data_IF_227082754937
#
_entry.id   IF_227082754937
#
_cell.length_a   1.000
_cell.length_b   1.000
_cell.length_c   1.000
_cell.angle_alpha   90.00
_cell.angle_beta   90.00
_cell.angle_gamma   90.00
#
_symmetry.space_group_name_H-M   'P 1'
#
loop_
_entity.id
_entity.type
_entity.pdbx_description
1 polymer ?
#
# COMPACT_ATOMS: atom_id res chain seq x y z
N UNK A 1 -14.45 -21.05 5.50
CA UNK A 1 -14.07 -20.28 6.91
C UNK A 1 -15.12 -18.79 6.52
N UNK A 2 -15.34 -17.89 7.48
CA UNK A 2 -15.99 -16.45 7.64
C UNK A 2 -15.49 -15.77 6.11
N UNK A 3 -16.56 -15.23 5.69
CA UNK A 3 -15.85 -13.90 4.13
C UNK A 3 -15.66 -12.75 5.23
N UNK A 4 -14.64 -12.42 4.97
CA UNK A 4 -13.91 -10.88 5.31
C UNK A 4 -14.72 -9.97 5.11
N UNK A 5 -15.20 -8.92 6.30
CA UNK A 5 -16.13 -8.24 6.40
C UNK A 5 -15.30 -6.68 6.54
N UNK A 6 -15.64 -5.56 6.10
CA UNK A 6 -15.38 -4.70 6.02
C UNK A 6 -15.94 -3.70 6.89
N UNK A 7 -16.31 -3.74 8.14
CA UNK A 7 -17.11 -2.93 9.69
C UNK A 7 -16.68 -1.35 9.52
N UNK A 8 -17.80 -0.66 10.24
CA UNK A 8 -17.53 0.36 10.85
C UNK A 8 -17.18 1.11 10.10
N UNK A 9 -17.28 1.28 8.97
CA UNK A 9 -16.58 2.55 7.34
C UNK A 9 -17.51 3.54 8.12
N UNK A 10 -16.66 4.56 8.30
CA UNK A 10 -16.54 6.04 8.70
C UNK A 10 -15.56 6.93 7.94
N UNK A 11 -16.31 7.65 7.46
CA UNK A 11 -15.61 9.12 6.87
C UNK A 11 -15.22 10.37 7.88
N UNK A 12 -14.83 10.12 8.50
CA UNK A 12 -14.57 11.63 9.54
C UNK A 12 -14.23 12.92 9.24
N UNK A 13 -13.87 13.30 8.13
CA UNK A 13 -13.65 14.31 7.48
C UNK A 13 -13.36 13.50 6.12
N UNK A 14 -13.63 14.75 4.52
CA UNK A 14 -13.41 14.57 3.20
C UNK A 14 -12.04 13.56 2.74
N UNK A 15 -11.24 13.82 3.72
CA UNK A 15 -9.72 13.08 3.81
C UNK A 15 -9.28 12.04 4.68
N UNK A 16 -10.50 11.78 5.76
CA UNK A 16 -10.34 10.66 6.17
C UNK A 16 -10.81 9.48 6.22
N UNK A 17 -10.42 8.18 6.19
CA UNK A 17 -11.27 6.96 6.18
C UNK A 17 -11.15 6.19 6.79
N UNK A 18 -12.25 5.72 8.02
CA UNK A 18 -12.05 4.65 9.16
C UNK A 18 -12.54 3.48 9.04
N UNK A 19 -12.21 2.15 8.72
CA UNK A 19 -12.67 1.05 9.10
C UNK A 19 -12.01 0.23 9.76
N UNK A 20 -12.90 -1.18 10.21
CA UNK A 20 -12.37 -2.39 10.77
C UNK A 20 -11.99 -3.09 9.76
N UNK A 21 -11.27 -4.09 9.35
CA UNK A 21 -11.31 -5.17 8.42
C UNK A 21 -11.30 -6.46 9.64
N UNK A 22 -12.08 -7.06 9.59
CA UNK A 22 -12.41 -8.58 10.54
C UNK A 22 -12.10 -9.98 9.45
N UNK A 23 -11.72 -11.04 10.07
CA UNK A 23 -11.62 -12.58 9.72
C UNK A 23 -10.50 -12.59 8.76
N UNK A 24 -9.24 -11.55 8.75
CA UNK A 24 -8.57 -11.95 7.99
C UNK A 24 -6.72 -12.17 8.75
N UNK A 25 -6.37 -12.72 8.25
CA UNK A 25 -4.51 -12.85 8.78
C UNK A 25 -3.46 -11.40 8.62
N UNK A 26 -2.60 -10.93 9.59
CA UNK A 26 -2.26 -9.77 9.80
C UNK A 26 -1.26 -9.90 8.34
N UNK A 27 -0.86 -10.51 7.84
CA UNK A 27 -0.13 -10.65 6.40
C UNK A 27 -1.01 -9.82 5.23
N UNK A 28 -2.13 -10.35 5.13
CA UNK A 28 -3.16 -9.71 4.31
C UNK A 28 -3.41 -8.40 4.21
N UNK A 29 -3.58 -8.26 5.82
CA UNK A 29 -3.75 -6.60 5.68
C UNK A 29 -3.20 -6.04 5.98
N UNK A 30 -1.44 -5.97 6.01
CA UNK A 30 -0.60 -5.73 5.91
C UNK A 30 -0.09 -5.68 4.26
N UNK A 31 -0.37 -6.45 3.52
CA UNK A 31 -0.44 -6.00 2.48
C UNK A 31 -1.63 -5.19 1.53
N UNK A 32 -2.53 -4.56 2.16
CA UNK A 32 -3.68 -3.92 1.95
C UNK A 32 -3.06 -2.62 2.26
N UNK A 33 -2.52 -2.23 3.69
CA UNK A 33 -1.59 -1.10 3.81
C UNK A 33 -1.18 -0.84 2.99
N UNK A 34 0.23 -1.70 2.85
CA UNK A 34 1.45 -1.35 1.56
C UNK A 34 1.05 -0.87 0.10
N UNK A 35 -0.35 -1.73 -0.12
CA UNK A 35 -0.56 -1.48 -1.34
C UNK A 35 -1.62 0.05 -1.55
N UNK A 36 -1.99 0.31 -0.62
CA UNK A 36 -2.39 1.69 -0.52
C UNK A 36 -1.42 2.61 -0.51
N UNK A 37 -0.44 2.72 -0.46
CA UNK A 37 0.71 3.73 -0.54
C UNK A 37 1.59 2.94 -1.75
N UNK A 38 1.72 2.23 -2.02
CA UNK A 38 2.40 1.87 -3.36
C UNK A 38 2.53 1.51 -4.86
N UNK A 39 1.09 0.92 -4.56
CA UNK A 39 0.23 0.46 -5.72
C UNK A 39 -1.05 1.29 -6.70
N UNK A 40 -1.16 2.29 -5.48
CA UNK A 40 -2.18 3.21 -6.50
C UNK A 40 -1.70 4.18 -7.43
N UNK A 41 -2.26 4.29 -8.57
CA UNK A 41 -1.54 4.85 -9.47
C UNK A 41 -1.84 6.68 -9.49
N UNK A 42 -0.89 7.48 -9.27
CA UNK A 42 -1.18 8.98 -8.99
C UNK A 42 0.23 10.21 -10.11
N UNK A 43 -0.64 11.29 -10.43
CA UNK A 43 0.11 11.87 -11.15
C UNK A 43 0.76 12.86 -10.53
N UNK A 44 2.28 12.81 -10.86
CA UNK A 44 3.60 14.08 -10.82
C UNK A 44 4.01 14.26 -11.37
N UNK A 45 5.17 15.20 -11.36
CA UNK A 45 6.17 15.70 -11.84
C UNK A 45 7.01 14.97 -11.83
N UNK A 46 7.82 14.24 -13.20
CA UNK A 46 9.32 13.57 -12.53
C UNK A 46 10.68 14.11 -12.51
N UNK A 47 11.09 13.98 -11.49
CA UNK A 47 12.65 14.85 -11.41
C UNK A 47 13.18 13.95 -11.46
N UNK A 48 14.68 14.58 -12.33
CA UNK A 48 15.82 13.35 -12.34
C UNK A 48 16.18 12.97 -10.94
N UNK A 49 16.91 11.87 -10.52
CA UNK A 49 17.46 11.31 -9.43
C UNK A 49 19.13 12.31 -9.44
N UNK A 50 19.53 12.73 -8.52
CA UNK A 50 20.71 13.41 -8.32
C UNK A 50 22.01 12.92 -9.18
N UNK A 51 22.50 13.15 -10.19
CA UNK A 51 23.25 12.55 -11.09
C UNK A 51 23.33 11.45 -12.11
N UNK A 52 21.99 11.55 -12.55
CA UNK A 52 21.02 10.98 -13.88
C UNK A 52 20.39 11.91 -14.43
N UNK A 53 21.10 12.33 -15.99
CA UNK A 53 20.05 12.83 -16.64
C UNK A 53 18.79 11.87 -17.54
N UNK A 54 17.93 11.99 -17.36
CA UNK A 54 16.89 11.61 -18.66
C UNK A 54 16.93 12.24 -19.72
N UNK A 55 16.72 11.27 -20.90
CA UNK A 55 16.98 12.24 -22.03
C UNK A 55 15.39 13.06 -22.21
N UNK A 56 14.76 12.94 -21.64
CA UNK A 56 13.40 13.78 -21.35
C UNK A 56 12.75 13.90 -19.88
N UNK A 57 13.81 15.07 -19.08
CA UNK A 57 12.85 15.50 -17.92
C UNK A 57 11.80 16.05 -17.64
N UNK A 58 11.05 15.44 -17.17
CA UNK A 58 9.45 15.85 -16.76
C UNK A 58 9.28 17.70 -16.30
N UNK A 59 10.40 17.51 -15.97
CA UNK A 59 11.19 19.28 -15.26
C UNK A 59 12.37 19.62 -15.96
N UNK A 60 11.51 21.10 -16.49
CA UNK A 60 12.91 21.83 -17.29
C UNK A 60 13.09 23.25 -16.79
N UNK A 61 13.96 22.79 -16.69
CA UNK A 61 14.55 24.79 -16.08
C UNK A 61 15.42 25.06 -16.95
N UNK A 62 14.69 26.36 -17.63
CA UNK A 62 15.33 27.19 -18.71
C UNK A 62 16.24 28.22 -17.96
N UNK A 63 15.33 28.73 -16.92
CA UNK A 63 16.44 30.04 -16.10
C UNK A 63 15.89 29.86 -14.87
N UNK A 64 17.13 29.82 -13.94
CA UNK A 64 16.91 30.51 -12.49
C UNK A 64 17.76 31.29 -11.57
N UNK A 65 17.39 32.39 -11.18
CA UNK A 65 18.14 33.61 -10.40
C UNK A 65 17.58 33.20 -9.16
N UNK A 66 16.87 32.28 -9.03
CA UNK A 66 16.40 31.95 -7.10
C UNK A 66 17.93 31.60 -6.57
N UNK A 67 18.33 32.78 -6.00
CA UNK A 67 20.02 32.43 -5.42
C UNK A 67 20.06 31.49 -4.19
N UNK A 68 18.81 31.52 -3.53
CA UNK A 68 18.68 30.21 -2.55
C UNK A 68 18.55 28.56 -2.81
N UNK A 69 18.32 28.48 -4.10
CA UNK A 69 18.00 27.22 -4.55
C UNK A 69 18.34 26.68 -5.94
N UNK A 70 19.64 25.71 -6.14
CA UNK A 70 20.04 24.80 -7.08
C UNK A 70 18.89 24.25 -8.09
N UNK A 71 19.21 23.88 -9.02
CA UNK A 71 18.51 23.44 -9.62
C UNK A 71 17.86 22.29 -9.47
N UNK A 72 18.78 21.63 -9.15
CA UNK A 72 18.20 19.74 -8.19
C UNK A 72 17.17 20.12 -6.99
N UNK A 73 17.39 20.96 -6.68
CA UNK A 73 17.10 21.46 -5.42
C UNK A 73 15.23 21.76 -5.64
N UNK A 74 15.10 23.04 -6.53
CA UNK A 74 14.29 23.54 -7.23
C UNK A 74 13.05 22.30 -7.94
N UNK A 75 14.17 21.45 -8.41
CA UNK A 75 13.25 20.33 -9.47
C UNK A 75 13.07 19.20 -8.14
N UNK A 76 13.51 18.84 -6.94
CA UNK A 76 13.14 18.43 -6.20
C UNK A 76 11.86 19.05 -5.71
N UNK A 77 11.84 20.29 -4.82
CA UNK A 77 10.68 20.58 -4.38
C UNK A 77 9.89 20.25 -5.45
N UNK A 78 9.89 20.77 -6.94
CA UNK A 78 8.38 21.05 -7.71
C UNK A 78 7.81 19.53 -7.85
N UNK A 79 8.41 18.53 -7.78
CA UNK A 79 8.53 17.39 -8.02
C UNK A 79 7.59 16.64 -7.12
N UNK A 80 7.45 17.25 -6.16
CA UNK A 80 6.64 16.97 -4.65
C UNK A 80 5.49 18.06 -4.31
N UNK A 81 5.27 18.57 -5.73
CA UNK A 81 4.34 19.71 -5.17
C UNK A 81 2.89 18.59 -5.73
N UNK A 82 1.43 18.15 -5.03
CA UNK A 82 0.27 17.37 -5.49
C UNK A 82 -0.08 18.01 -6.61
N UNK A 83 -0.31 17.22 -7.51
CA UNK A 83 -1.31 17.55 -8.69
C UNK A 83 -2.76 17.15 -8.52
N UNK A 84 -4.11 18.42 -8.32
CA UNK A 84 -5.38 17.50 -8.20
C UNK A 84 -5.64 17.55 -9.24
N UNK A 85 -7.13 16.83 -9.24
CA UNK A 85 -7.85 16.77 -10.81
C UNK A 85 -7.37 16.15 -11.99
N UNK A 86 -6.00 15.14 -11.47
CA UNK A 86 -5.81 14.43 -12.50
C UNK A 86 -5.80 13.02 -12.49
N UNK A 87 -6.83 12.37 -12.48
CA UNK A 87 -7.21 10.93 -12.52
C UNK A 87 -6.34 10.36 -13.36
N UNK A 88 -5.57 9.11 -12.91
CA UNK A 88 -4.81 8.46 -13.10
C UNK A 88 -4.97 7.61 -14.38
N UNK A 89 -6.13 7.48 -14.61
CA UNK A 89 -6.85 6.17 -15.32
C UNK A 89 -6.86 6.61 -16.99
N UNK A 90 -6.99 8.12 -16.69
CA UNK A 90 -7.61 9.08 -18.12
C UNK A 90 -6.45 10.31 -18.34
N UNK A 91 -5.43 10.08 -17.82
CA UNK A 91 -4.38 11.14 -17.71
C UNK A 91 -3.63 11.21 -19.02
N UNK A 92 -3.59 11.88 -19.91
CA UNK A 92 -2.62 12.06 -20.96
C UNK A 92 -1.53 13.08 -20.53
N UNK A 93 -0.07 12.75 -20.39
CA UNK A 93 0.88 13.65 -20.27
C UNK A 93 1.10 14.82 -21.23
N UNK A 94 0.84 14.31 -22.57
CA UNK A 94 0.62 15.46 -23.64
C UNK A 94 -0.27 16.40 -24.01
N UNK A 95 -1.59 16.18 -23.29
CA UNK A 95 -2.44 17.09 -23.56
C UNK A 95 -2.10 18.49 -22.56
N UNK A 96 -1.66 18.50 -21.34
CA UNK A 96 -0.82 19.93 -20.61
C UNK A 96 0.51 20.04 -20.42
N UNK A 97 0.45 21.57 -20.17
CA UNK A 97 2.20 21.79 -20.10
C UNK A 97 1.66 22.82 -19.60
N UNK A 98 2.66 22.40 -17.82
CA UNK A 98 2.69 23.50 -16.96
C UNK A 98 3.85 24.59 -17.27
N UNK A 99 3.49 25.79 -16.55
CA UNK A 99 4.97 26.84 -16.91
C UNK A 99 4.59 27.66 -15.55
N UNK A 100 6.08 27.66 -15.32
CA UNK A 100 6.41 28.47 -14.35
C UNK A 100 7.26 29.79 -14.73
N UNK A 101 7.01 31.28 -15.24
CA UNK A 101 7.33 32.06 -15.70
C UNK A 101 7.07 33.70 -15.54
N UNK A 102 8.15 33.76 -13.91
CA UNK A 102 8.14 34.47 -12.87
C UNK A 102 9.67 35.97 -12.99
N UNK A 103 9.50 36.92 -12.85
CA UNK A 103 10.48 38.00 -12.95
C UNK A 103 10.30 38.88 -12.28
N UNK A 104 11.21 39.26 -11.50
CA UNK A 104 10.60 40.24 -10.05
C UNK A 104 12.09 41.50 -10.39
N UNK A 105 11.04 42.50 -11.41
CA UNK A 105 11.51 43.89 -10.96
C UNK A 105 11.14 45.07 -9.55
N UNK A 106 11.23 44.76 -9.01
CA UNK A 106 10.50 45.20 -7.54
C UNK A 106 12.04 45.53 -6.94
N UNK A 107 12.10 46.15 -5.41
CA UNK A 107 12.74 46.44 -4.90
C UNK A 107 12.64 45.74 -3.63
N UNK A 108 11.73 44.78 -3.46
CA UNK A 108 11.71 43.66 -2.65
C UNK A 108 11.84 41.85 -3.13
N UNK A 109 12.14 41.27 -2.63
CA UNK A 109 12.23 39.64 -2.77
C UNK A 109 10.84 39.35 -3.05
N UNK A 110 10.53 38.56 -4.21
CA UNK A 110 8.67 37.94 -3.80
C UNK A 110 8.88 36.45 -4.08
N UNK A 111 8.26 35.83 -3.12
CA UNK A 111 7.81 34.51 -3.04
C UNK A 111 7.21 33.72 -4.46
N UNK A 112 7.29 32.73 -4.89
CA UNK A 112 6.38 31.64 -5.91
C UNK A 112 5.93 31.05 -5.33
N UNK A 113 4.93 30.81 -5.23
CA UNK A 113 3.39 29.33 -4.94
C UNK A 113 3.38 28.80 -6.19
N UNK A 114 2.70 27.50 -5.66
CA UNK A 114 2.16 26.35 -6.44
C UNK A 114 1.04 27.16 -7.53
N UNK A 115 0.67 28.34 -6.41
CA UNK A 115 -0.14 29.17 -7.42
C UNK A 115 0.14 30.24 -8.90
N UNK A 116 1.46 30.61 -8.82
CA UNK A 116 1.93 31.45 -10.09
C UNK A 116 2.00 30.63 -10.97
N UNK A 117 2.01 28.71 -11.23
CA UNK A 117 1.86 27.73 -11.70
C UNK A 117 0.89 28.34 -12.90
N UNK A 118 1.20 28.88 -14.31
CA UNK A 118 0.56 28.82 -15.55
C UNK A 118 0.15 27.04 -16.54
N UNK A 119 -1.14 27.33 -15.90
CA UNK A 119 -1.59 25.41 -16.81
C UNK A 119 -2.20 25.45 -18.29
N UNK A 120 -1.38 25.03 -19.02
CA UNK A 120 -1.71 25.36 -20.23
C UNK A 120 -2.48 23.79 -21.46
N UNK A 121 -3.25 24.14 -21.95
CA UNK A 121 -4.28 22.70 -22.21
C UNK A 121 -3.98 22.76 -24.09
N UNK A 122 -3.35 21.55 -24.56
CA UNK A 122 -3.62 21.68 -25.89
C UNK A 122 -4.69 21.54 -26.25
N UNK A 123 -5.20 21.56 -27.22
CA UNK A 123 -6.51 21.06 -28.01
C UNK A 123 -6.03 21.50 -29.28
N UNK A 124 -6.72 20.86 -30.29
CA UNK A 124 -6.76 20.80 -31.47
C UNK A 124 -7.86 21.94 -31.97
N UNK A 125 -7.95 23.24 -32.87
CA UNK A 125 -8.27 23.98 -33.18
C UNK A 125 -9.03 23.43 -34.72
N UNK A 126 -10.39 24.12 -34.79
CA UNK A 126 -10.76 23.50 -36.59
C UNK A 126 -10.15 23.01 -37.32
N UNK A 127 -8.97 23.83 -37.54
CA UNK A 127 -7.85 24.15 -38.95
C UNK A 127 -7.33 22.64 -38.51
N UNK A 128 -7.07 22.00 -37.43
CA UNK A 128 -6.28 21.06 -37.04
C UNK A 128 -4.73 21.59 -36.61
N UNK A 129 -4.62 23.25 -36.10
CA UNK A 129 -3.72 23.52 -35.79
C UNK A 129 -3.57 23.24 -34.17
N UNK A 130 -2.81 22.93 -33.15
CA UNK A 130 -2.49 23.21 -31.76
C UNK A 130 -2.61 23.94 -31.56
N UNK A 131 -3.31 24.70 -30.49
CA UNK A 131 -3.86 25.79 -29.77
C UNK A 131 -3.17 25.05 -28.15
N UNK A 132 -2.41 26.02 -27.44
CA UNK A 132 -2.32 26.24 -25.70
C UNK A 132 -3.61 27.24 -25.54
N UNK A 133 -4.92 26.63 -24.86
CA UNK A 133 -5.62 27.69 -23.96
C UNK A 133 -5.30 27.42 -22.42
N UNK A 134 -5.19 28.08 -21.71
CA UNK A 134 -4.86 28.12 -20.03
C UNK A 134 -6.28 28.20 -19.53
N UNK A 135 -5.97 26.98 -18.41
CA UNK A 135 -6.90 26.15 -17.94
C UNK A 135 -6.97 27.00 -16.62
N UNK A 136 -8.41 27.12 -15.50
CA UNK A 136 -7.75 27.57 -14.27
C UNK A 136 -6.66 26.72 -13.16
N UNK A 137 -5.82 26.93 -12.64
CA UNK A 137 -4.60 26.43 -12.47
C UNK A 137 -4.87 26.09 -10.92
N UNK A 138 -6.04 26.35 -10.07
CA UNK A 138 -6.67 26.43 -8.86
C UNK A 138 -7.39 24.53 -8.63
N UNK A 139 -7.69 24.29 -10.13
CA UNK A 139 -7.72 23.11 -10.21
C UNK A 139 -7.11 21.71 -9.89
N UNK A 140 -5.72 22.27 -10.17
CA UNK A 140 -5.05 21.60 -9.90
C UNK A 140 -3.81 21.61 -8.63
N UNK A 141 -3.70 22.93 -8.21
CA UNK A 141 -2.79 23.27 -7.31
C UNK A 141 -3.87 23.99 -5.98
N UNK A 142 -4.46 22.97 -5.25
CA UNK A 142 -5.46 23.52 -4.57
C UNK A 142 -4.94 24.23 -3.06
N UNK A 143 -5.74 25.67 -3.01
CA UNK A 143 -5.34 26.16 -1.96
C UNK A 143 -5.22 25.99 -0.71
N UNK A 144 -4.37 25.54 0.64
CA UNK A 144 -5.02 25.30 1.72
C UNK A 144 -5.93 25.40 2.73
N UNK A 145 -6.97 24.98 3.32
CA UNK A 145 -8.03 25.45 3.61
C UNK A 145 -7.94 26.37 4.80
N UNK A 146 -6.61 26.79 5.64
CA UNK A 146 -6.29 27.16 6.97
C UNK A 146 -5.63 28.47 6.65
N UNK A 147 -4.68 28.23 5.39
CA UNK A 147 -3.63 29.36 5.56
C UNK A 147 -4.37 30.10 4.19
N UNK A 148 -4.87 29.64 3.42
CA UNK A 148 -5.78 29.95 2.01
C UNK A 148 -4.84 30.18 0.75
N UNK A 149 -3.41 29.75 1.01
CA UNK A 149 -2.22 29.85 0.05
C UNK A 149 -2.02 28.22 -0.68
N UNK A 150 -1.15 28.47 -1.39
CA UNK A 150 -1.00 27.21 -1.99
C UNK A 150 0.94 27.04 -1.34
N UNK A 151 1.40 25.76 -2.15
CA UNK A 151 3.00 25.52 -1.81
C UNK A 151 3.64 26.44 -1.84
N UNK A 152 4.88 27.08 -0.98
CA UNK A 152 5.48 28.02 -1.29
C UNK A 152 6.69 27.03 -2.33
N UNK A 153 7.60 27.51 -3.33
CA UNK A 153 8.31 26.88 -4.21
C UNK A 153 9.64 27.39 -3.66
N UNK A 154 10.00 28.81 -3.86
CA UNK A 154 11.15 29.36 -3.81
C UNK A 154 10.54 30.82 -3.58
N UNK A 155 12.18 32.05 -3.90
CA UNK A 155 12.10 32.99 -3.49
C UNK A 155 12.96 33.82 -4.22
N UNK A 156 12.32 34.53 -5.04
CA UNK A 156 12.97 35.68 -6.20
C UNK A 156 13.99 36.66 -5.28
N UNK A 157 14.94 37.20 -5.75
CA UNK A 157 15.79 38.26 -4.86
C UNK A 157 15.34 39.44 -5.50
N UNK A 158 14.89 40.72 -4.65
CA UNK A 158 15.05 41.80 -5.78
C UNK A 158 16.02 42.39 -6.59
N UNK A 159 15.34 43.12 -7.07
CA UNK A 159 16.49 43.60 -8.58
C UNK A 159 17.49 44.36 -8.01
N UNK A 160 18.81 43.93 -7.93
CA UNK A 160 20.18 44.70 -7.74
C UNK A 160 20.93 44.66 -8.56
N UNK A 161 20.32 44.12 -9.78
CA UNK A 161 20.86 44.99 -11.39
C UNK A 161 20.51 44.98 -12.26
N UNK A 162 21.14 45.57 -13.24
CA UNK A 162 20.20 46.22 -15.17
C UNK A 162 19.19 44.89 -14.96
N UNK A 163 20.01 43.85 -14.44
CA UNK A 163 18.87 42.72 -15.39
C UNK A 163 17.98 41.80 -14.54
N UNK A 164 16.75 41.97 -14.56
CA UNK A 164 15.69 41.36 -13.29
C UNK A 164 15.56 39.84 -13.22
N UNK A 165 16.18 39.55 -12.05
CA UNK A 165 16.19 38.19 -11.94
C UNK A 165 15.09 37.44 -12.21
N UNK A 166 14.78 36.36 -12.99
CA UNK A 166 13.93 35.49 -13.33
C UNK A 166 13.73 34.24 -12.97
N UNK A 167 12.86 33.26 -13.04
CA UNK A 167 12.52 31.91 -13.20
C UNK A 167 11.62 31.47 -14.29
N UNK A 168 12.23 30.83 -15.06
CA UNK A 168 11.90 29.85 -16.10
C UNK A 168 11.46 28.14 -16.08
N UNK A 169 10.76 27.67 -15.92
CA UNK A 169 10.15 26.41 -15.74
C UNK A 169 9.46 25.61 -16.30
N UNK A 170 9.47 24.79 -17.41
CA UNK A 170 8.22 23.72 -17.74
C UNK A 170 8.15 22.64 -17.15
N UNK A 171 7.10 21.88 -17.24
CA UNK A 171 7.27 21.24 -16.34
C UNK A 171 5.84 19.86 -16.83
N UNK A 172 6.29 18.88 -16.94
CA UNK A 172 4.81 18.21 -17.80
C UNK A 172 4.74 16.69 -16.41
N UNK A 173 3.56 16.52 -16.03
CA UNK A 173 2.62 15.37 -15.40
C UNK A 173 2.52 14.18 -15.66
N UNK A 174 3.46 13.11 -15.09
CA UNK A 174 3.32 11.66 -15.60
C UNK A 174 2.82 10.94 -14.77
N UNK A 175 2.08 9.58 -14.84
CA UNK A 175 1.62 8.58 -14.26
C UNK A 175 2.51 8.00 -13.31
N UNK A 176 2.48 7.78 -12.18
CA UNK A 176 3.47 6.99 -11.51
C UNK A 176 3.08 6.18 -10.36
N UNK A 177 4.02 5.50 -9.76
CA UNK A 177 3.04 4.75 -8.04
C UNK A 177 4.03 4.96 -7.29
N UNK A 178 3.61 4.95 -6.26
CA UNK A 178 4.34 5.24 -5.14
C UNK A 178 5.59 4.18 -4.69
N UNK A 179 5.47 2.87 -5.38
CA UNK A 179 6.67 2.26 -5.69
C UNK A 179 7.95 2.54 -6.39
N UNK A 180 7.65 3.64 -7.45
CA UNK A 180 8.77 3.95 -8.14
C UNK A 180 9.33 5.27 -7.66
N UNK A 181 8.43 5.80 -6.72
CA UNK A 181 8.78 7.09 -5.92
C UNK A 181 7.80 7.77 -4.92
N UNK A 182 8.53 8.12 -3.70
CA UNK A 182 7.28 8.38 -2.67
C UNK A 182 6.57 9.93 -3.21
N UNK A 183 7.24 10.49 -3.99
CA UNK A 183 6.01 11.98 -5.02
C UNK A 183 4.55 10.95 -5.58
N UNK A 184 4.58 9.88 -5.89
CA UNK A 184 3.27 8.98 -6.09
C UNK A 184 2.61 8.39 -4.95
N UNK A 185 2.75 8.52 -3.88
CA UNK A 185 2.17 8.06 -2.79
C UNK A 185 0.73 8.92 -2.48
N UNK A 186 -0.21 8.50 -2.72
CA UNK A 186 -1.72 9.82 -2.27
C UNK A 186 -2.48 9.56 -1.52
N UNK A 187 -1.61 8.90 -0.15
CA UNK A 187 -1.80 8.86 1.26
C UNK A 187 -0.18 9.68 1.98
N UNK A 188 -0.98 10.43 3.06
CA UNK A 188 -0.33 10.96 3.96
C UNK A 188 -0.29 10.05 5.25
N UNK A 189 -1.01 9.29 5.54
CA UNK A 189 -1.56 8.24 6.79
C UNK A 189 -2.29 6.50 6.24
N UNK A 190 -1.48 5.81 6.26
CA UNK A 190 -1.66 4.18 5.54
C UNK A 190 -1.67 3.30 7.22
N UNK A 191 -2.32 3.23 7.92
CA UNK A 191 -1.70 2.65 9.46
C UNK A 191 -3.02 2.06 9.71
N UNK A 192 -2.91 1.02 10.60
CA UNK A 192 -3.92 -0.02 11.29
C UNK A 192 -3.27 -0.36 12.26
N UNK A 193 -4.33 -0.38 13.49
CA UNK A 193 -4.32 -1.01 14.58
C UNK A 193 -4.45 -2.77 15.09
N UNK A 194 -4.00 -3.51 15.26
CA UNK A 194 -4.95 -4.79 16.15
C UNK A 194 -6.38 -3.93 16.96
N UNK A 195 -7.51 -5.00 16.80
CA UNK A 195 -8.61 -4.58 17.05
C UNK A 195 -8.67 -5.28 18.23
N UNK A 196 -9.18 -3.87 19.32
CA UNK A 196 -9.12 -4.65 21.00
C UNK A 196 -9.72 -5.56 21.68
N UNK A 197 -9.09 -6.69 22.25
CA UNK A 197 -10.71 -7.49 22.70
C UNK A 197 -11.58 -7.01 23.78
N UNK A 198 -12.81 -6.53 23.89
CA UNK A 198 -13.05 -6.45 24.53
C UNK A 198 -13.63 -7.10 26.40
N UNK A 199 -13.16 -7.79 26.06
CA UNK A 199 -13.24 -9.28 26.78
C UNK A 199 -13.10 -8.94 28.40
N UNK A 200 -13.89 -8.68 29.15
CA UNK A 200 -13.37 -7.63 30.52
C UNK A 200 -12.54 -9.00 31.38
N UNK A 201 -12.81 -10.47 31.62
CA UNK A 201 -12.03 -11.27 31.86
C UNK A 201 -10.26 -11.83 30.85
N UNK A 202 -10.07 -11.73 29.98
CA UNK A 202 -8.67 -11.73 29.36
C UNK A 202 -8.02 -10.20 29.43
N UNK A 203 -8.86 -9.54 29.72
CA UNK A 203 -8.29 -8.24 29.78
C UNK A 203 -7.46 -7.98 31.43
N UNK A 204 -8.61 -8.86 32.35
CA UNK A 204 -7.80 -8.53 34.02
C UNK A 204 -6.82 -9.62 34.14
N UNK A 205 -7.12 -10.70 33.54
CA UNK A 205 -5.67 -11.72 33.47
C UNK A 205 -4.52 -11.30 32.54
N UNK A 206 -4.09 -10.39 31.97
CA UNK A 206 -3.76 -9.67 31.25
C UNK A 206 -3.02 -8.40 32.40
N UNK A 207 -3.83 -8.03 33.05
CA UNK A 207 -3.36 -7.10 34.00
C UNK A 207 -2.82 -7.54 35.05
N UNK A 208 -3.49 -8.74 35.50
CA UNK A 208 -2.49 -9.65 36.79
C UNK A 208 -1.24 -9.90 36.29
N UNK A 209 -1.29 -10.57 35.37
CA UNK A 209 0.26 -11.32 35.05
C UNK A 209 0.91 -9.58 34.60
N UNK A 210 0.81 -8.65 33.90
CA UNK A 210 1.26 -7.64 34.09
C UNK A 210 1.91 -6.75 35.45
N UNK A 211 1.13 -6.77 36.37
CA UNK A 211 1.34 -6.98 37.59
C UNK A 211 2.70 -7.73 38.25
N UNK A 212 2.42 -8.87 38.30
CA UNK A 212 3.28 -10.11 38.29
C UNK A 212 4.76 -9.52 37.92
N UNK A 213 4.66 -9.53 36.08
CA UNK A 213 6.13 -9.69 35.43
C UNK A 213 6.77 -7.93 35.09
N UNK A 214 5.70 -7.17 35.48
CA UNK A 214 6.46 -5.97 35.23
C UNK A 214 6.53 -5.05 36.79
N UNK A 215 5.67 -5.05 37.16
CA UNK A 215 5.81 -4.24 38.68
C UNK A 215 5.64 -5.09 40.03
N UNK A 216 6.50 -6.80 39.89
CA UNK A 216 6.78 -7.56 41.10
C UNK A 216 5.53 -7.01 42.32
N UNK A 217 4.12 -6.02 41.67
CA UNK A 217 3.27 -6.38 42.50
C UNK A 217 2.22 -7.56 42.64
N UNK A 218 2.11 -8.24 44.04
CA UNK A 218 1.08 -9.41 43.96
C UNK A 218 -0.38 -8.62 43.96
N UNK A 219 -1.04 -9.53 42.71
CA UNK A 219 -2.67 -9.03 43.09
C UNK A 219 -3.22 -8.65 43.95
N UNK A 220 -2.78 -9.71 44.92
CA UNK A 220 -4.16 -9.75 46.20
C UNK A 220 -3.44 -8.47 47.29
N UNK A 221 -2.70 -7.87 47.05
CA UNK A 221 -2.29 -6.22 48.05
C UNK A 221 -2.83 -5.52 47.21
N UNK A 222 -3.07 -5.52 46.29
CA UNK A 222 -3.96 -4.61 45.39
C UNK A 222 -5.99 -4.30 45.67
N UNK A 223 -5.85 -5.14 46.38
CA UNK A 223 -7.31 -5.09 46.81
C UNK A 223 -8.37 -4.29 47.92
N UNK A 224 -6.58 -4.08 48.89
CA UNK A 224 -6.87 -3.02 49.70
C UNK A 224 -6.57 -1.88 48.91
N UNK A 225 -6.03 -1.40 48.50
CA UNK A 225 -5.12 -0.11 47.82
C UNK A 225 -6.30 0.63 46.69
N UNK A 226 -7.20 1.15 46.43
CA UNK A 226 -8.03 1.35 45.34
C UNK A 226 -7.32 2.25 44.13
N UNK A 227 -6.12 3.64 45.22
CA UNK A 227 -5.60 4.17 44.61
C UNK A 227 -4.71 4.01 43.36
N UNK A 228 -3.54 3.08 44.55
CA UNK A 228 -2.53 2.38 43.67
C UNK A 228 -2.85 1.54 41.99
N UNK A 229 -4.14 1.02 42.72
CA UNK A 229 -4.92 0.34 41.21
C UNK A 229 -5.25 0.73 39.98
N UNK A 230 -5.85 2.11 40.65
CA UNK A 230 -5.91 3.16 39.44
C UNK A 230 -5.03 3.59 38.83
N UNK A 231 -3.96 3.93 39.43
CA UNK A 231 -2.68 4.24 38.74
C UNK A 231 -2.32 3.59 37.68
N UNK A 232 -2.10 2.17 38.39
CA UNK A 232 -1.37 0.81 37.48
C UNK A 232 -2.32 1.23 36.18
N UNK A 233 -3.52 0.65 36.63
CA UNK A 233 -4.70 0.52 35.27
C UNK A 233 -4.53 1.72 34.52
N UNK A 234 -4.10 3.18 34.90
CA UNK A 234 -4.03 4.20 33.87
C UNK A 234 -2.46 3.80 33.37
N UNK A 235 -1.67 3.12 33.69
CA UNK A 235 -0.87 2.95 33.53
C UNK A 235 -0.79 2.18 32.44
N UNK A 236 -1.50 0.71 32.90
CA UNK A 236 -1.48 -0.69 32.20
C UNK A 236 -2.32 -0.22 30.43
N UNK A 237 -3.83 0.64 30.62
CA UNK A 237 -4.84 1.51 29.57
C UNK A 237 -3.72 2.39 28.69
N UNK A 238 -2.21 2.73 28.84
CA UNK A 238 -1.48 3.40 28.13
C UNK A 238 -0.93 2.39 26.99
N UNK A 239 -0.04 1.53 27.01
CA UNK A 239 0.56 0.81 26.45
C UNK A 239 0.20 -0.25 26.02
N UNK A 240 -0.04 -1.32 27.53
CA UNK A 240 -0.24 -2.76 27.63
C UNK A 240 -1.11 -3.59 26.69
N UNK A 241 -2.47 -2.11 27.08
CA UNK A 241 -3.63 -2.55 26.48
C UNK A 241 -3.96 -3.21 24.94
N UNK A 242 -3.12 -2.82 24.31
CA UNK A 242 -2.78 -2.54 22.91
C UNK A 242 -2.15 -4.09 22.61
N UNK A 243 -1.67 -5.17 23.75
CA UNK A 243 -1.30 -6.26 23.58
C UNK A 243 -2.76 -7.24 23.61
N UNK A 244 -3.73 -6.62 24.35
CA UNK A 244 -5.26 -7.16 23.92
C UNK A 244 -6.08 -6.92 23.22
N UNK A 245 -5.87 -8.03 21.92
CA UNK A 245 -6.54 -7.94 20.59
C UNK A 245 -7.15 -9.00 20.29
N UNK A 246 -8.07 -9.12 19.47
CA UNK A 246 -9.05 -9.82 19.12
C UNK A 246 -8.31 -10.97 18.41
N UNK A 247 -8.20 -12.24 18.92
CA UNK A 247 -7.28 -13.89 18.19
C UNK A 247 -8.47 -14.52 17.61
N UNK A 248 -7.97 -15.47 16.69
CA UNK A 248 -8.34 -16.38 15.96
C UNK A 248 -7.98 -17.28 17.19
N UNK A 249 -8.38 -18.90 16.27
CA UNK A 249 -7.99 -20.47 17.47
C UNK A 249 -6.76 -20.52 17.10
N UNK A 250 -5.71 -20.06 16.56
CA UNK A 250 -4.08 -20.26 16.32
C UNK A 250 -3.24 -18.99 17.28
N UNK A 251 -4.21 -18.25 18.09
CA UNK A 251 -3.79 -17.06 18.49
C UNK A 251 -3.26 -15.92 18.09
N UNK A 252 -3.29 -15.91 16.87
CA UNK A 252 -3.02 -15.07 15.97
C UNK A 252 -3.89 -13.98 15.85
N UNK A 253 -3.52 -12.11 15.56
CA UNK A 253 -4.55 -11.46 15.09
C UNK A 253 -5.84 -11.29 14.07
N UNK A 254 -6.76 -11.43 14.32
CA UNK A 254 -7.66 -11.55 13.34
C UNK A 254 -8.73 -10.43 12.64
N UNK A 255 -8.45 -9.11 13.33
CA UNK A 255 -8.88 -7.81 13.31
C UNK A 255 -8.28 -6.78 13.32
N UNK A 256 -8.34 -5.53 12.21
CA UNK A 256 -7.33 -4.76 12.03
C UNK A 256 -8.67 -3.84 12.13
N UNK A 257 -7.79 -2.43 12.79
CA UNK A 257 -8.57 -0.55 12.56
C UNK A 257 -7.95 -0.21 11.78
N UNK A 258 -8.17 -0.01 10.85
CA UNK A 258 -7.46 0.77 9.75
C UNK A 258 -7.90 2.61 9.64
N UNK A 259 -6.98 3.02 9.66
CA UNK A 259 -7.00 4.50 9.10
C UNK A 259 -6.35 5.13 7.88
N UNK A 260 -6.92 5.93 6.86
CA UNK A 260 -6.49 6.41 5.87
C UNK A 260 -6.61 8.01 5.91
N UNK A 261 -5.17 8.67 5.50
CA UNK A 261 -5.61 9.62 5.11
C UNK A 261 -4.80 10.36 3.75
N UNK A 262 -5.55 10.78 2.31
CA UNK A 262 -5.58 11.15 1.57
C UNK A 262 -4.46 12.39 1.57
N UNK A 263 -3.55 12.81 0.72
CA UNK A 263 -2.97 13.46 0.54
C UNK A 263 -4.13 15.16 -0.63
N UNK A 264 -5.29 14.14 -0.61
CA UNK A 264 -6.58 15.15 -1.02
C UNK A 264 -6.78 15.04 -3.12
N UNK A 265 -5.86 14.30 -3.82
CA UNK A 265 -5.25 14.22 -4.98
C UNK A 265 -6.66 13.21 -5.47
N UNK A 266 -6.31 12.29 -4.69
CA UNK A 266 -7.90 10.72 -4.72
C UNK A 266 -8.38 11.08 -3.62
N UNK A 267 -9.95 11.15 -3.89
CA UNK A 267 -10.89 10.51 -2.79
C UNK A 267 -10.08 8.85 -2.11
N UNK A 268 -10.32 8.84 -0.43
CA UNK A 268 -10.01 8.08 -0.02
C UNK A 268 -10.85 6.55 -0.13
N UNK A 269 -11.95 6.52 -0.37
CA UNK A 269 -12.48 5.09 -0.72
C UNK A 269 -12.18 4.73 -2.33
N UNK A 270 -11.51 5.47 -3.30
CA UNK A 270 -11.11 5.54 -4.73
C UNK A 270 -9.53 4.93 -3.98
N UNK A 271 -8.84 4.97 -3.18
CA UNK A 271 -7.47 4.69 -3.33
C UNK A 271 -7.44 3.37 -2.62
N UNK A 272 -8.29 2.78 -1.41
CA UNK A 272 -8.73 1.88 -1.29
C UNK A 272 -9.30 0.39 -2.44
N UNK A 273 -9.98 0.81 -3.27
CA UNK A 273 -10.77 0.29 -4.14
C UNK A 273 -9.20 0.34 -5.27
N UNK A 274 -8.45 1.15 -5.69
CA UNK A 274 -7.40 1.10 -6.26
C UNK A 274 -6.19 -0.10 -6.39
N UNK A 275 -5.64 0.51 -4.85
CA UNK A 275 -4.92 -0.44 -4.24
C UNK A 275 -5.51 -2.37 -4.14
N UNK A 276 -6.58 -2.21 -3.80
CA UNK A 276 -7.14 -4.13 -4.28
C UNK A 276 -6.72 -4.35 -5.47
N UNK A 277 -7.24 -3.41 -6.31
CA UNK A 277 -7.17 -3.73 -7.79
C UNK A 277 -5.60 -4.08 -8.15
N UNK A 278 -4.76 -3.00 -7.65
CA UNK A 278 -3.29 -2.74 -7.57
C UNK A 278 -2.83 -4.03 -7.20
N UNK A 279 -3.19 -4.81 -6.35
CA UNK A 279 -3.02 -6.20 -5.73
C UNK A 279 -3.23 -7.32 -6.52
N UNK A 280 -4.60 -6.99 -7.17
CA UNK A 280 -4.52 -8.13 -8.21
C UNK A 280 -3.82 -8.08 -9.53
N UNK A 281 -3.65 -7.40 -9.79
CA UNK A 281 -2.51 -6.98 -10.81
C UNK A 281 -0.93 -7.03 -10.46
N UNK A 282 -0.88 -7.70 -9.13
CA UNK A 282 0.41 -7.87 -8.86
C UNK A 282 0.56 -9.56 -9.34
N UNK A 283 -0.57 -10.04 -8.87
CA UNK A 283 -0.59 -11.51 -9.02
C UNK A 283 -1.04 -12.14 -10.84
N UNK A 284 -1.24 -11.17 -11.52
CA UNK A 284 -1.57 -11.88 -12.90
C UNK A 284 -0.12 -12.07 -13.58
N UNK A 285 0.77 -11.92 -13.54
CA UNK A 285 1.98 -12.33 -13.90
C UNK A 285 2.16 -13.67 -13.60
N UNK A 286 1.61 -14.26 -12.31
CA UNK A 286 2.51 -15.53 -11.78
C UNK A 286 0.65 -16.52 -12.05
N UNK A 287 -0.10 -15.93 -12.48
CA UNK A 287 -1.21 -17.33 -12.23
C UNK A 287 -0.64 -17.74 -13.84
N UNK A 288 -0.10 -17.57 -14.74
CA UNK A 288 -0.21 -18.33 -16.15
C UNK A 288 1.39 -19.49 -15.56
N UNK A 289 2.01 -19.65 -14.78
CA UNK A 289 3.37 -19.82 -13.99
C UNK A 289 3.32 -21.34 -14.84
N UNK A 290 2.06 -22.07 -14.56
CA UNK A 290 2.35 -23.43 -14.66
C UNK A 290 1.76 -24.01 -16.71
N UNK A 291 1.87 -22.94 -17.18
CA UNK A 291 1.44 -23.32 -18.47
C UNK A 291 2.93 -22.14 -19.66
N UNK A 292 3.48 -23.41 -20.56
CA UNK A 292 4.18 -22.11 -21.08
C UNK A 292 5.72 -22.30 -20.80
N UNK A 293 6.40 -21.31 -21.06
CA UNK A 293 7.83 -20.70 -21.02
C UNK A 293 7.64 -19.76 -19.83
N UNK A 294 8.94 -20.04 -19.08
CA UNK A 294 8.87 -19.09 -17.96
C UNK A 294 9.31 -17.72 -18.63
N UNK A 295 8.71 -16.52 -17.69
CA UNK A 295 9.35 -14.90 -17.79
C UNK A 295 10.30 -14.72 -18.34
N UNK A 296 10.89 -14.49 -18.41
CA UNK A 296 12.48 -13.53 -18.59
C UNK A 296 13.09 -12.79 -17.05
N UNK A 297 11.79 -12.69 -16.06
CA UNK A 297 11.92 -11.52 -15.07
C UNK A 297 12.01 -12.73 -14.56
N UNK A 298 11.85 -14.07 -13.95
CA UNK A 298 11.43 -15.57 -13.36
C UNK A 298 12.18 -16.70 -13.68
N UNK A 299 13.32 -17.06 -12.55
CA UNK A 299 14.39 -18.20 -12.54
C UNK A 299 13.80 -18.95 -11.85
N UNK A 300 14.29 -20.56 -12.11
CA UNK A 300 13.85 -21.66 -11.26
C UNK A 300 15.07 -22.39 -10.86
N UNK A 301 15.75 -22.31 -9.28
CA UNK A 301 16.84 -23.02 -8.93
C UNK A 301 16.75 -23.88 -8.09
N UNK A 302 17.58 -25.06 -8.09
CA UNK A 302 17.46 -25.75 -6.90
C UNK A 302 17.91 -25.72 -6.12
N UNK A 303 17.19 -25.95 -4.85
CA UNK A 303 17.50 -25.21 -3.49
C UNK A 303 19.43 -25.66 -2.90
N UNK A 304 19.77 -24.34 -2.10
CA UNK A 304 21.00 -24.72 -2.17
C UNK A 304 21.31 -25.02 -0.71
N UNK A 305 20.30 -25.65 -0.41
CA UNK A 305 20.31 -26.71 0.82
C UNK A 305 20.16 -27.73 1.21
N UNK A 306 20.09 -28.80 2.64
CA UNK A 306 19.29 -30.27 2.69
C UNK A 306 18.03 -30.17 2.29
N UNK A 307 17.73 -29.29 2.59
CA UNK A 307 16.05 -29.09 1.76
C UNK A 307 15.68 -29.74 0.36
N UNK A 308 14.83 -30.72 -0.26
CA UNK A 308 14.56 -30.90 -1.18
C UNK A 308 13.20 -30.05 -1.56
N UNK A 309 13.56 -29.18 -2.62
CA UNK A 309 13.23 -28.16 -3.29
C UNK A 309 13.64 -26.88 -4.22
N UNK A 310 13.17 -26.15 -4.69
CA UNK A 310 12.90 -25.22 -5.43
C UNK A 310 13.46 -23.64 -5.10
N UNK A 311 14.18 -22.95 -5.52
CA UNK A 311 13.93 -21.23 -5.39
C UNK A 311 13.65 -21.01 -6.48
N UNK A 312 12.68 -20.20 -6.51
CA UNK A 312 11.76 -19.38 -7.29
C UNK A 312 12.13 -17.62 -7.34
N UNK A 313 13.17 -17.59 -8.54
CA UNK A 313 14.01 -16.21 -8.00
C UNK A 313 12.97 -15.22 -8.90
N UNK A 314 12.19 -13.89 -8.21
CA UNK A 314 11.43 -12.99 -9.25
C UNK A 314 12.25 -11.47 -9.20
N UNK A 315 12.61 -11.24 -10.68
CA UNK A 315 13.03 -10.02 -10.48
C UNK A 315 11.94 -8.90 -10.36
N UNK A 316 12.24 -7.41 -10.07
CA UNK A 316 11.09 -6.62 -9.68
C UNK A 316 10.27 -6.66 -8.33
N UNK A 317 10.25 -7.49 -7.59
CA UNK A 317 9.29 -7.41 -6.31
C UNK A 317 10.26 -7.67 -4.99
N UNK A 318 9.05 -7.24 -4.25
CA UNK A 318 9.30 -7.15 -3.13
C UNK A 318 8.75 -7.91 -1.77
N UNK A 319 9.03 -7.80 -0.79
CA UNK A 319 8.58 -8.40 0.38
C UNK A 319 7.12 -8.06 0.68
N UNK A 320 6.21 -7.18 0.05
CA UNK A 320 4.81 -7.40 0.05
C UNK A 320 4.41 -8.62 -1.03
N UNK A 321 4.75 -8.71 -2.16
CA UNK A 321 4.50 -9.79 -2.97
C UNK A 321 4.95 -11.64 -2.10
N UNK A 322 5.83 -10.90 -1.96
CA UNK A 322 6.41 -12.35 -1.11
C UNK A 322 6.19 -12.78 0.07
N UNK A 323 5.39 -11.44 1.50
CA UNK A 323 4.97 -12.33 2.24
C UNK A 323 3.06 -12.37 1.68
N UNK A 324 2.55 -12.01 0.67
CA UNK A 324 1.54 -12.43 0.02
C UNK A 324 1.38 -14.19 -0.15
N UNK A 325 2.32 -13.96 -1.22
CA UNK A 325 2.19 -15.71 -1.66
C UNK A 325 2.48 -16.44 -0.67
N UNK A 326 3.90 -16.63 0.53
CA UNK A 326 3.84 -17.18 0.77
C UNK A 326 2.97 -17.47 2.13
N UNK A 327 2.10 -16.72 2.69
CA UNK A 327 1.13 -16.99 3.85
C UNK A 327 -0.17 -17.61 2.93
N UNK A 328 -0.34 -17.36 1.63
CA UNK A 328 -1.23 -18.22 0.98
C UNK A 328 -0.96 -19.44 0.65
N UNK A 329 0.75 -19.47 0.41
CA UNK A 329 1.06 -20.92 -0.04
C UNK A 329 1.03 -21.74 1.55
N UNK A 330 1.63 -21.47 2.51
CA UNK A 330 1.60 -22.10 3.80
C UNK A 330 -0.45 -22.29 4.24
N UNK A 331 -0.90 -21.30 4.57
CA UNK A 331 -2.48 -22.16 5.08
C UNK A 331 -3.02 -22.87 4.04
N UNK A 332 -2.39 -22.93 2.56
CA UNK A 332 -3.68 -23.53 1.67
C UNK A 332 -2.74 -25.31 1.58
N UNK A 333 -1.35 -24.95 1.04
CA UNK A 333 -0.74 -25.97 0.29
C UNK A 333 0.42 -26.76 1.60
N UNK A 334 0.64 -26.28 2.55
CA UNK A 334 1.13 -26.38 3.51
C UNK A 334 0.36 -27.61 4.75
N UNK A 335 -0.89 -26.26 5.15
CA UNK A 335 -1.43 -26.61 6.33
C UNK A 335 -3.07 -27.11 5.76
N UNK A 336 -3.15 -26.40 4.61
CA UNK A 336 -4.30 -26.71 3.90
C UNK A 336 -4.33 -27.74 3.25
N UNK A 337 -5.61 -28.38 2.66
CA UNK A 337 -5.96 -29.90 1.94
C UNK A 337 -5.91 -29.65 0.04
N UNK A 338 -5.26 -28.32 -0.14
CA UNK A 338 -5.22 -28.20 -1.38
C UNK A 338 -3.74 -28.68 -2.25
N UNK A 339 -4.01 -29.58 -3.94
CA UNK A 339 -3.08 -29.69 -4.61
C UNK A 339 -2.48 -28.57 -5.02
N UNK A 340 -1.15 -29.00 -5.52
CA UNK A 340 -0.02 -29.98 -4.95
C UNK A 340 0.32 -29.57 -3.16
N UNK A 341 0.51 -30.33 -2.53
CA UNK A 341 0.64 -30.56 -1.11
C UNK A 341 2.37 -30.53 -1.35
N UNK A 342 2.57 -29.20 -0.16
CA UNK A 342 4.22 -28.63 -0.10
C UNK A 342 4.74 -28.91 1.32
N UNK A 343 5.87 -28.97 1.22
CA UNK A 343 6.47 -29.33 2.89
C UNK A 343 6.69 -28.01 3.69
N UNK A 344 7.19 -26.93 3.12
CA UNK A 344 7.36 -25.59 3.86
C UNK A 344 7.54 -24.38 2.42
N UNK A 345 6.98 -23.44 3.03
CA UNK A 345 7.32 -21.83 1.63
C UNK A 345 8.06 -21.26 2.58
N UNK A 346 8.77 -20.68 1.93
CA UNK A 346 9.28 -19.30 2.75
C UNK A 346 10.03 -18.09 1.72
N UNK A 347 9.89 -17.21 1.74
CA UNK A 347 10.67 -15.36 1.04
C UNK A 347 12.09 -15.22 1.40
N UNK A 348 13.02 -14.65 1.04
CA UNK A 348 13.42 -14.00 1.45
C UNK A 348 14.10 -12.74 0.38
N UNK A 349 14.80 -11.80 0.69
CA UNK A 349 15.55 -11.37 -0.38
C UNK A 349 17.50 -11.56 -0.08
N UNK A 350 17.96 -12.21 -1.06
CA UNK A 350 19.17 -12.57 -0.87
C UNK A 350 20.32 -11.33 -1.12
N UNK A 351 19.72 -10.54 -1.33
CA UNK A 351 21.25 -9.25 -1.70
C UNK A 351 20.03 -7.74 -1.68
N UNK A 352 20.73 -6.95 -0.77
CA UNK A 352 19.50 -5.53 -0.38
C UNK A 352 19.76 -4.57 -1.67
N UNK A 353 20.64 -4.96 -2.31
CA UNK A 353 20.51 -4.09 -3.64
C UNK A 353 20.72 -4.76 -4.96
N UNK A 354 19.80 -5.87 -5.24
CA UNK A 354 19.84 -6.82 -6.21
C UNK A 354 18.25 -6.48 -5.95
N UNK A 355 17.74 -5.95 -6.90
CA UNK A 355 16.18 -5.84 -6.81
C UNK A 355 15.30 -7.24 -7.61
N UNK A 356 15.76 -8.46 -6.61
CA UNK A 356 15.34 -9.68 -7.05
C UNK A 356 14.97 -10.13 -5.23
N UNK A 357 13.36 -11.29 -5.88
CA UNK A 357 13.08 -11.86 -4.25
C UNK A 357 13.19 -13.20 -4.82
N UNK A 358 13.08 -13.97 -3.55
CA UNK A 358 13.09 -15.66 -3.98
C UNK A 358 12.41 -16.09 -2.92
N UNK A 359 11.39 -17.17 -3.32
CA UNK A 359 10.35 -18.17 -3.22
C UNK A 359 10.87 -19.53 -2.98
N UNK A 360 11.28 -19.81 -1.79
CA UNK A 360 11.82 -21.72 -1.47
C UNK A 360 10.56 -22.15 -1.18
N UNK A 361 10.82 -23.69 -2.24
CA UNK A 361 9.62 -23.99 -1.81
C UNK A 361 10.05 -25.60 -1.59
N UNK A 362 9.67 -26.31 -0.44
CA UNK A 362 9.93 -27.49 -0.20
C UNK A 362 8.95 -28.44 -0.38
N UNK A 363 9.45 -29.61 -1.22
CA UNK A 363 8.39 -30.55 -1.81
C UNK A 363 8.52 -31.85 -0.96
N UNK A 364 7.29 -32.17 -1.07
CA UNK A 364 7.13 -33.65 -0.03
C UNK A 364 7.52 -34.65 -0.25
N UNK A 365 7.06 -35.22 -1.88
CA UNK A 365 7.45 -36.61 -2.51
C UNK A 365 8.20 -36.12 -4.02
N UNK A 366 9.56 -36.81 -3.78
CA UNK A 366 11.02 -36.86 -4.31
C UNK A 366 10.64 -36.93 -6.05
N UNK A 367 9.58 -37.29 -6.38
CA UNK A 367 9.04 -37.35 -7.67
C UNK A 367 8.56 -36.38 -8.15
N UNK A 368 8.15 -34.99 -7.23
CA UNK A 368 7.78 -33.90 -7.26
C UNK A 368 8.75 -33.15 -8.19
N UNK A 369 9.15 -32.17 -8.79
CA UNK A 369 9.51 -31.54 -10.04
C UNK A 369 9.21 -29.80 -10.00
N UNK A 370 10.04 -29.33 -10.79
CA UNK A 370 10.04 -28.25 -11.06
C UNK A 370 8.45 -27.70 -11.27
N UNK A 371 7.89 -28.39 -12.36
CA UNK A 371 6.30 -28.02 -12.48
C UNK A 371 5.72 -27.99 -10.97
N UNK A 372 5.82 -28.87 -10.04
CA UNK A 372 4.26 -28.80 -9.08
C UNK A 372 5.12 -27.80 -8.73
N UNK A 373 6.16 -27.13 -8.49
CA UNK A 373 6.71 -25.36 -7.91
C UNK A 373 5.84 -24.41 -9.27
N UNK A 374 6.29 -24.36 -9.88
CA UNK A 374 5.04 -23.69 -11.10
C UNK A 374 3.40 -23.33 -10.72
N UNK A 375 2.96 -24.57 -10.64
CA UNK A 375 1.66 -24.88 -10.34
C UNK A 375 1.56 -24.51 -8.71
N UNK A 376 2.13 -24.22 -7.70
CA UNK A 376 1.92 -24.09 -6.99
C UNK A 376 2.36 -22.23 -6.64
N UNK A 377 3.13 -22.22 -7.00
CA UNK A 377 2.97 -20.41 -7.22
C UNK A 377 1.69 -20.29 -8.19
N UNK A 378 1.70 -20.59 -9.28
CA UNK A 378 0.06 -20.63 -10.29
C UNK A 378 -0.76 -20.47 -9.01
N UNK A 379 -1.24 -21.41 -8.25
CA UNK A 379 -2.51 -21.54 -7.62
C UNK A 379 -2.44 -20.71 -6.61
N UNK A 380 -1.29 -20.48 -5.98
CA UNK A 380 -1.47 -19.36 -5.30
C UNK A 380 -1.61 -17.78 -5.48
N UNK A 381 -1.18 -17.66 -6.36
CA UNK A 381 -1.41 -16.68 -7.32
C UNK A 381 -3.18 -16.18 -7.71
N UNK A 382 -3.46 -17.39 -8.13
CA UNK A 382 -4.81 -17.41 -8.85
C UNK A 382 -6.25 -17.01 -7.44
N UNK A 383 -5.57 -17.77 -5.92
CA UNK A 383 -6.05 -17.96 -4.78
C UNK A 383 -6.10 -16.56 -4.35
N UNK A 384 -5.01 -15.41 -4.62
CA UNK A 384 -4.97 -14.49 -3.86
C UNK A 384 -5.53 -13.16 -4.43
N UNK A 385 -5.40 -13.17 -5.97
CA UNK A 385 -6.35 -12.80 -6.91
C UNK A 385 -7.74 -12.53 -6.81
N UNK A 386 -7.67 -13.76 -6.60
CA UNK A 386 -9.26 -14.40 -6.52
C UNK A 386 -9.89 -13.40 -4.69
N UNK A 387 -9.46 -13.73 -3.62
CA UNK A 387 -9.16 -12.64 -3.00
C UNK A 387 -9.45 -11.31 -2.09
N UNK A 388 -8.32 -10.91 -2.90
CA UNK A 388 -8.64 -9.65 -3.05
C UNK A 388 -9.71 -8.55 -4.12
N UNK A 389 -9.94 -10.08 -5.16
CA UNK A 389 -10.99 -9.30 -5.51
C UNK A 389 -12.60 -9.44 -5.18
N UNK A 390 -12.66 -9.99 -4.14
CA UNK A 390 -13.51 -10.53 -3.03
C UNK A 390 -13.67 -9.12 -2.03
N UNK A 391 -12.54 -9.27 -1.66
CA UNK A 391 -12.50 -7.87 -0.72
C UNK A 391 -12.97 -6.64 -1.63
N UNK A 392 -12.53 -6.70 -2.90
CA UNK A 392 -13.12 -5.06 -3.55
C UNK A 392 -14.12 -5.18 -3.67
N UNK A 393 -14.92 -6.31 -3.99
CA UNK A 393 -16.25 -6.54 -4.39
C UNK A 393 -16.79 -6.08 -2.85
N UNK A 394 -17.01 -6.56 -1.59
CA UNK A 394 -17.08 -6.49 -0.49
C UNK A 394 -17.36 -5.12 -0.26
N UNK A 395 -16.04 -4.48 -0.31
CA UNK A 395 -15.67 -3.06 -0.01
C UNK A 395 -17.00 -1.97 -0.78
N UNK A 396 -16.87 -2.00 -1.65
CA UNK A 396 -17.49 -1.21 -3.42
C UNK A 396 -19.27 -1.64 -3.13
N UNK A 397 -19.70 -3.13 -2.40
CA UNK A 397 -21.12 -2.93 -2.36
C UNK A 397 -21.69 -4.07 -3.62
N UNK A 398 -20.60 -4.25 -4.63
CA UNK A 398 -21.00 -4.74 -6.16
C UNK A 398 -21.99 -6.18 -5.51
N UNK A 399 -22.78 -6.39 -6.39
CA UNK A 399 -23.56 -7.73 -6.80
C UNK A 399 -22.46 -8.82 -6.85
N UNK A 400 -22.49 -10.15 -6.92
CA UNK A 400 -21.85 -11.15 -7.27
C UNK A 400 -22.17 -11.53 -8.34
N UNK A 401 -21.39 -11.79 -10.13
CA UNK A 401 -22.08 -12.25 -10.76
C UNK A 401 -22.26 -13.69 -10.68
N UNK A 402 -23.35 -13.94 -11.17
CA UNK A 402 -24.17 -15.57 -11.46
C UNK A 402 -22.88 -16.88 -11.92
N UNK A 403 -22.27 -16.18 -12.33
CA UNK A 403 -20.86 -17.04 -13.07
C UNK A 403 -20.02 -17.86 -12.31
N UNK A 404 -19.67 -16.41 -10.92
CA UNK A 404 -18.18 -17.01 -10.40
C UNK A 404 -18.80 -17.69 -8.57
N UNK A 405 -20.18 -18.10 -8.99
CA UNK A 405 -20.54 -19.01 -7.86
C UNK A 405 -19.79 -20.04 -7.80
N UNK A 406 -19.53 -20.41 -8.76
CA UNK A 406 -19.41 -22.37 -9.15
C UNK A 406 -18.02 -22.25 -8.63
N UNK A 407 -16.80 -21.65 -9.64
CA UNK A 407 -15.33 -21.48 -9.32
C UNK A 407 -14.90 -21.41 -7.98
N UNK A 408 -15.20 -20.15 -7.57
CA UNK A 408 -15.02 -19.93 -6.27
C UNK A 408 -15.15 -20.76 -4.74
N UNK A 409 -16.50 -21.02 -4.98
CA UNK A 409 -16.84 -22.81 -4.04
C UNK A 409 -15.92 -23.51 -3.39
N UNK A 410 -15.28 -24.00 -5.49
CA UNK A 410 -14.72 -24.63 -4.99
C UNK A 410 -13.00 -25.21 -4.60
N UNK A 411 -12.58 -23.19 -5.04
CA UNK A 411 -11.06 -23.27 -4.65
C UNK A 411 -11.29 -22.90 -3.45
N UNK A 412 -12.13 -22.67 -2.32
CA UNK A 412 -12.29 -21.95 -1.27
C UNK A 412 -13.00 -22.66 -0.18
N UNK A 413 -13.80 -23.94 -0.45
CA UNK A 413 -15.08 -24.75 0.41
C UNK A 413 -13.77 -25.95 0.81
N UNK A 414 -12.74 -26.29 1.69
CA UNK A 414 -12.70 -27.44 2.60
C UNK A 414 -13.64 -28.16 2.94
N UNK A 415 -14.10 -29.23 2.75
CA UNK A 415 -15.28 -30.21 3.42
C UNK A 415 -15.59 -30.08 4.94
N UNK A 416 -16.61 -29.61 5.33
CA UNK A 416 -17.13 -29.29 6.76
C UNK A 416 -17.27 -30.54 7.65
N UNK A 417 -16.25 -30.89 8.53
CA UNK A 417 -16.13 -31.92 9.37
C UNK A 417 -17.63 -31.85 10.16
N UNK A 418 -18.23 -32.90 10.17
CA UNK A 418 -19.28 -33.17 10.82
C UNK A 418 -18.96 -34.39 11.86
N UNK A 419 -18.72 -34.40 12.96
CA UNK A 419 -18.27 -34.64 13.75
C UNK A 419 -19.52 -34.97 14.57
N UNK A 420 -19.91 -36.32 14.03
CA UNK A 420 -21.18 -37.37 15.01
C UNK A 420 -20.56 -37.80 15.95
N UNK A 421 -20.28 -37.40 17.42
CA UNK A 421 -19.95 -38.20 18.71
C UNK A 421 -20.69 -39.66 19.01
N UNK A 422 -19.46 -40.59 18.60
CA UNK A 422 -20.25 -41.76 19.47
C UNK A 422 -20.45 -41.56 21.11
N UNK A 423 -21.33 -41.71 21.47
CA UNK A 423 -21.16 -41.69 23.25
C UNK A 423 -21.49 -43.67 22.98
N UNK A 424 -20.44 -44.61 23.24
CA UNK A 424 -20.24 -45.68 23.88
C UNK A 424 -20.52 -45.93 25.42
N UNK A 425 -21.58 -46.40 25.37
CA UNK A 425 -22.02 -46.73 26.99
C UNK A 425 -21.42 -48.12 27.00
N UNK A 426 -21.21 -47.88 28.41
CA UNK A 426 -20.11 -49.34 29.02
C UNK A 426 -21.13 -50.31 29.62
N UNK A 427 -20.94 -51.52 29.19
CA UNK A 427 -21.12 -52.85 29.24
C UNK A 427 -21.59 -52.90 30.66
N UNK A 428 -22.86 -53.42 30.97
CA UNK A 428 -22.54 -54.77 32.15
C UNK A 428 -22.55 -55.99 31.88
#
# INVERSE_FOLDING_TARGET
MSSVAFENISTPSDRKLQFTLTETSYPYANTLRRAIMTLVPNVAFRSDPPGVVLPNPDIKILHNDSVTQPNELLAHRLSLIPVHGAPADTWDPDRFVFRLKMQNDGSEPIDIFASDITVLERRTASDMSEILVEVPNRTFFVPNPITRETCLITSLPAKRSATAPSLHVELKATVGTGKEHARFIPTCQASYGYTLDTNTERRNQYFEKWLISHKNVDPDTLKDDEQRRNELDREFKSMEIQRIFKQNEKGEPNSFDFQIETLGTIPTRSIVEQALVGIQKACEPFMGLDQGDLPSTIRIEQCDSQLQGFDVVMQGQDHTLGNLLQTWLSDNLVDGELEPKIQTAGYFIRHPLKDEMTIRIGLLDPKDNQMTVRTAIATAAKGCHAMFGEWKRTFTGEARPASAAASAANLAAGPKRTLKLKRQTPAK
#
